data_IF_371682739157
#
_entry.id   IF_371682739157
#
_cell.length_a   1.000
_cell.length_b   1.000
_cell.length_c   1.000
_cell.angle_alpha   90.00
_cell.angle_beta   90.00
_cell.angle_gamma   90.00
#
_symmetry.space_group_name_H-M   'P 1'
#
loop_
_entity.id
_entity.type
_entity.pdbx_description
1 polymer ?
#
# COMPACT_ATOMS: atom_id res chain seq x y z
N UNK A 1 -2.06 2.39 -18.56
CA UNK A 1 -1.41 2.48 -19.83
C UNK A 1 0.55 1.93 -19.31
N UNK A 2 0.73 1.82 -18.61
CA UNK A 2 2.69 1.44 -18.60
C UNK A 2 2.30 0.06 -18.78
N UNK A 3 1.34 -0.83 -18.20
CA UNK A 3 1.22 -2.01 -18.21
C UNK A 3 1.28 -2.47 -19.44
N UNK A 4 0.63 -1.67 -21.08
CA UNK A 4 0.61 -2.42 -22.16
C UNK A 4 1.69 -2.42 -22.41
N UNK A 5 2.81 -1.29 -22.22
CA UNK A 5 4.17 -0.67 -23.08
C UNK A 5 5.16 -1.96 -21.98
N UNK A 6 4.92 -1.63 -21.02
CA UNK A 6 5.90 -3.06 -20.49
C UNK A 6 5.61 -4.44 -21.11
N UNK A 7 4.36 -4.92 -21.30
CA UNK A 7 3.69 -6.11 -21.52
C UNK A 7 3.63 -6.37 -22.50
N UNK A 8 4.04 -5.40 -23.62
CA UNK A 8 3.43 -5.39 -24.93
C UNK A 8 3.36 -6.71 -25.78
N UNK A 9 4.20 -7.77 -25.65
CA UNK A 9 3.24 -8.96 -25.95
C UNK A 9 2.25 -9.76 -25.63
N UNK A 10 1.70 -9.42 -24.87
CA UNK A 10 -0.06 -9.83 -24.57
C UNK A 10 -1.30 -9.26 -24.90
N UNK A 11 -1.32 -10.39 -25.29
CA UNK A 11 -3.02 -9.86 -26.45
C UNK A 11 -4.04 -9.36 -25.26
N UNK A 12 -4.10 -9.79 -24.09
CA UNK A 12 -5.32 -9.43 -23.20
C UNK A 12 -4.74 -9.36 -21.87
N UNK A 13 -5.59 -8.53 -21.51
CA UNK A 13 -5.16 -8.14 -19.25
C UNK A 13 -6.61 -8.06 -19.01
N UNK A 14 -6.52 -9.11 -17.71
CA UNK A 14 -7.81 -9.45 -16.90
C UNK A 14 -8.22 -8.14 -16.29
N UNK A 15 -8.99 -7.77 -16.24
CA UNK A 15 -10.02 -6.79 -15.19
C UNK A 15 -10.92 -7.36 -14.37
N UNK A 16 -10.49 -6.34 -13.28
CA UNK A 16 -12.12 -6.85 -11.81
C UNK A 16 -12.68 -6.11 -12.21
N UNK A 17 -14.23 -6.19 -12.19
CA UNK A 17 -15.33 -5.04 -11.81
C UNK A 17 -15.66 -5.67 -10.75
N UNK A 18 -15.47 -4.78 -9.28
CA UNK A 18 -15.68 -4.78 -8.09
C UNK A 18 -16.75 -3.90 -7.57
N UNK A 19 -18.19 -4.04 -6.90
CA UNK A 19 -18.89 -3.29 -6.42
C UNK A 19 -18.67 -2.49 -5.18
N UNK A 20 -18.39 -1.10 -5.86
CA UNK A 20 -17.95 -0.19 -4.28
C UNK A 20 -18.97 -0.40 -3.38
N UNK A 21 -20.14 -1.13 -3.45
CA UNK A 21 -20.89 -0.76 -2.07
C UNK A 21 -22.26 -1.32 -2.55
N UNK A 22 -23.32 -2.10 -1.46
CA UNK A 22 -24.83 -2.66 -1.70
C UNK A 22 -25.79 -1.92 -2.31
N UNK A 23 -25.65 -0.26 -1.87
CA UNK A 23 -26.61 0.76 -2.04
C UNK A 23 -26.15 1.66 -2.85
N UNK A 24 -25.10 1.16 -3.92
CA UNK A 24 -24.94 2.43 -4.78
C UNK A 24 -24.57 1.37 -6.72
N UNK A 25 -24.73 2.15 -7.82
CA UNK A 25 -24.19 0.96 -8.82
C UNK A 25 -22.77 1.43 -9.49
N UNK A 26 -21.88 2.03 -8.79
CA UNK A 26 -20.49 2.21 -9.25
C UNK A 26 -19.94 0.56 -8.88
N UNK A 27 -18.88 0.57 -9.85
CA UNK A 27 -17.95 -0.53 -9.65
C UNK A 27 -16.42 0.20 -9.67
N UNK A 28 -15.33 -0.31 -9.10
CA UNK A 28 -13.95 -0.15 -9.25
C UNK A 28 -13.81 -1.25 -10.36
N UNK A 29 -13.39 -0.49 -11.61
CA UNK A 29 -12.75 -1.38 -12.47
C UNK A 29 -11.09 -1.57 -11.74
N UNK A 30 -10.73 -2.67 -11.13
CA UNK A 30 -9.49 -2.98 -10.57
C UNK A 30 -8.39 -3.53 -12.62
N UNK A 31 -7.61 -3.32 -12.10
CA UNK A 31 -6.61 -3.22 -13.16
C UNK A 31 -6.66 -2.20 -14.33
N UNK A 32 -7.67 -1.21 -14.28
CA UNK A 32 -7.69 0.09 -15.51
C UNK A 32 -7.16 1.33 -14.37
N UNK A 33 -5.78 1.12 -13.92
CA UNK A 33 -5.72 2.55 -13.10
C UNK A 33 -4.66 3.82 -14.60
N UNK A 34 -5.47 4.65 -14.85
CA UNK A 34 -5.02 5.95 -15.60
C UNK A 34 -4.79 6.81 -15.54
N UNK A 35 -4.05 8.04 -16.31
CA UNK A 35 -3.61 9.33 -15.87
C UNK A 35 -3.76 10.08 -17.67
N UNK A 36 -4.51 8.89 -18.02
CA UNK A 36 -4.70 9.78 -19.81
C UNK A 36 -5.33 10.48 -19.87
N UNK A 37 -6.02 11.58 -20.74
CA UNK A 37 -7.35 12.22 -20.89
C UNK A 37 -8.30 11.51 -21.25
N UNK A 38 -9.31 12.18 -20.37
CA UNK A 38 -10.75 11.30 -19.95
C UNK A 38 -11.48 11.07 -21.37
N UNK A 39 -11.20 11.93 -22.65
CA UNK A 39 -11.33 11.15 -24.23
C UNK A 39 -11.24 9.77 -23.88
N UNK A 40 -9.44 9.99 -23.97
CA UNK A 40 -9.07 8.43 -24.27
C UNK A 40 -9.71 7.52 -23.11
N UNK A 41 -10.01 7.78 -22.38
CA UNK A 41 -10.21 6.82 -21.09
C UNK A 41 -11.71 6.12 -21.64
N UNK A 42 -12.19 7.06 -21.88
CA UNK A 42 -13.78 6.77 -22.29
C UNK A 42 -14.02 5.75 -23.80
N UNK A 43 -13.17 5.97 -24.81
CA UNK A 43 -12.84 5.04 -25.72
C UNK A 43 -11.85 4.17 -25.40
N UNK A 44 -11.13 3.76 -24.48
CA UNK A 44 -10.46 2.63 -24.55
C UNK A 44 -11.40 1.62 -23.48
N UNK A 45 -12.09 2.14 -22.66
CA UNK A 45 -13.68 1.57 -21.55
C UNK A 45 -14.60 0.75 -23.38
N UNK A 46 -15.00 2.07 -23.80
CA UNK A 46 -15.78 1.58 -25.10
C UNK A 46 -15.12 0.65 -25.82
N UNK A 47 -13.94 0.20 -25.75
CA UNK A 47 -13.55 -0.82 -26.61
C UNK A 47 -13.62 -2.24 -25.86
N UNK A 48 -13.80 -2.26 -24.70
CA UNK A 48 -13.89 -3.90 -24.19
C UNK A 48 -14.97 -4.16 -24.17
N UNK A 49 -15.46 -5.28 -24.50
CA UNK A 49 -16.41 -6.08 -24.63
C UNK A 49 -17.28 -6.03 -23.39
N UNK A 50 -18.37 -5.66 -23.37
CA UNK A 50 -19.56 -6.11 -22.38
C UNK A 50 -19.85 -4.38 -21.66
N UNK A 51 -18.81 -3.17 -22.28
CA UNK A 51 -18.83 -1.93 -21.93
C UNK A 51 -19.19 -1.02 -22.99
N UNK A 52 -19.70 -1.53 -24.16
CA UNK A 52 -20.42 -0.41 -24.88
C UNK A 52 -21.28 0.76 -24.53
N UNK A 53 -22.23 0.43 -23.75
CA UNK A 53 -23.12 1.32 -23.20
C UNK A 53 -22.40 1.52 -22.02
N UNK A 54 -21.02 1.55 -21.38
CA UNK A 54 -21.14 2.06 -19.88
C UNK A 54 -21.12 3.49 -19.44
N UNK A 55 -21.34 3.87 -18.42
CA UNK A 55 -21.58 5.69 -18.02
C UNK A 55 -20.01 5.42 -16.91
N UNK A 56 -19.23 6.62 -17.50
CA UNK A 56 -17.95 6.78 -16.01
C UNK A 56 -18.91 7.79 -15.35
N UNK A 57 -18.97 7.39 -14.06
CA UNK A 57 -19.17 8.64 -12.92
C UNK A 57 -18.02 9.73 -12.64
N UNK A 58 -16.66 8.54 -12.31
CA UNK A 58 -15.55 9.49 -12.30
C UNK A 58 -14.76 8.97 -13.18
N UNK A 59 -13.90 10.40 -13.45
CA UNK A 59 -12.59 9.96 -14.33
C UNK A 59 -11.22 8.96 -13.52
N UNK A 60 -10.15 7.90 -14.29
CA UNK A 60 -9.20 7.79 -14.00
C UNK A 60 -8.66 9.01 -13.52
N UNK A 61 -7.73 9.23 -12.44
CA UNK A 61 -6.41 9.99 -12.47
C UNK A 61 -5.39 9.48 -11.90
N UNK A 62 -3.60 10.04 -11.74
CA UNK A 62 -3.04 10.15 -10.92
C UNK A 62 -2.52 10.91 -9.96
N UNK A 63 -1.95 10.97 -8.69
CA UNK A 63 -1.47 11.69 -8.12
C UNK A 63 0.16 11.40 -7.84
N UNK A 64 0.48 12.61 -7.72
CA UNK A 64 1.96 13.15 -6.73
C UNK A 64 1.84 13.83 -5.53
N UNK A 65 2.61 13.08 -4.78
CA UNK A 65 2.75 13.39 -3.10
C UNK A 65 4.40 13.22 -2.80
N UNK A 66 4.60 13.99 -2.00
CA UNK A 66 5.79 14.15 -0.94
C UNK A 66 6.09 13.38 0.01
N UNK A 67 6.80 12.23 0.42
CA UNK A 67 6.75 11.29 1.38
C UNK A 67 8.47 11.54 1.82
N UNK A 68 8.67 11.12 3.11
CA UNK A 68 10.00 11.83 3.68
C UNK A 68 10.62 10.15 4.01
N UNK A 69 11.85 9.98 3.45
CA UNK A 69 12.63 9.21 3.60
C UNK A 69 12.42 7.52 4.71
N UNK A 70 12.09 6.86 4.92
CA UNK A 70 11.61 6.18 6.26
C UNK A 70 13.14 5.16 6.65
N UNK A 71 13.83 5.62 6.08
CA UNK A 71 15.42 5.36 6.46
C UNK A 71 15.52 6.65 7.88
N UNK A 72 15.26 7.73 8.22
CA UNK A 72 15.29 8.40 9.18
C UNK A 72 14.51 8.46 10.39
N UNK A 73 13.89 6.83 10.45
CA UNK A 73 12.97 6.34 11.59
C UNK A 73 13.96 4.92 12.25
N UNK A 74 13.53 5.20 13.44
CA UNK A 74 13.82 3.65 14.33
C UNK A 74 12.70 3.19 14.00
N UNK A 75 13.35 1.23 13.89
CA UNK A 75 12.34 0.65 14.14
C UNK A 75 11.19 0.61 15.10
N UNK A 76 11.05 1.36 15.84
CA UNK A 76 9.80 1.92 16.61
C UNK A 76 9.17 2.99 15.77
N UNK A 77 9.30 3.21 14.78
CA UNK A 77 8.95 4.47 13.92
C UNK A 77 8.61 5.47 14.23
N UNK A 78 9.76 6.06 15.33
CA UNK A 78 10.17 7.20 15.79
C UNK A 78 10.92 7.95 15.20
N UNK A 79 11.04 9.23 14.91
CA UNK A 79 11.69 9.92 13.95
C UNK A 79 13.36 9.63 14.86
N UNK A 80 14.27 9.81 14.06
CA UNK A 80 16.31 10.13 14.28
C UNK A 80 16.30 11.34 15.03
N UNK A 81 15.86 11.84 14.10
CA UNK A 81 15.75 13.64 14.76
C UNK A 81 15.00 14.32 15.88
N UNK A 82 13.60 14.06 15.56
CA UNK A 82 12.67 14.86 16.57
C UNK A 82 11.89 13.44 17.76
N UNK A 83 12.47 13.39 19.05
CA UNK A 83 12.21 12.51 20.09
C UNK A 83 10.64 12.71 19.86
N UNK A 84 9.74 11.73 20.13
CA UNK A 84 8.22 11.52 20.49
C UNK A 84 7.33 11.86 19.19
N UNK A 85 8.48 12.28 18.14
CA UNK A 85 7.77 12.22 16.72
C UNK A 85 7.78 10.87 16.20
N UNK A 86 6.61 10.69 15.59
CA UNK A 86 6.66 9.06 15.09
C UNK A 86 5.71 9.35 13.49
N UNK A 87 6.13 8.64 12.51
CA UNK A 87 5.63 8.84 10.91
C UNK A 87 4.90 7.12 11.13
N UNK A 88 3.73 6.86 10.31
CA UNK A 88 2.89 5.92 9.63
C UNK A 88 2.60 6.18 8.56
N UNK A 89 2.46 5.11 7.55
CA UNK A 89 1.56 5.35 6.58
C UNK A 89 2.14 5.70 5.26
N UNK A 90 1.31 6.80 4.33
CA UNK A 90 1.50 7.19 3.24
C UNK A 90 3.01 8.02 3.53
N UNK A 91 2.87 9.01 4.52
CA UNK A 91 4.40 9.70 4.92
C UNK A 91 5.57 8.72 4.77
N UNK A 92 5.72 7.19 4.62
CA UNK A 92 6.89 6.78 4.55
C UNK A 92 7.02 5.78 3.64
N UNK A 93 6.78 6.48 2.33
CA UNK A 93 6.19 5.54 0.95
C UNK A 93 5.60 4.86 0.67
N UNK A 94 4.96 4.22 1.85
CA UNK A 94 3.58 3.26 1.35
C UNK A 94 2.16 3.30 1.25
N UNK A 95 1.85 2.59 0.09
CA UNK A 95 0.67 3.31 -0.53
C UNK A 95 -0.51 2.12 -0.23
N UNK A 96 -0.70 0.88 0.38
CA UNK A 96 -1.97 0.25 0.66
C UNK A 96 -2.62 0.98 2.05
N UNK A 97 -3.51 0.67 2.39
CA UNK A 97 -4.32 0.64 3.67
C UNK A 97 -3.68 -0.13 4.58
N UNK A 98 -3.27 -1.73 4.25
CA UNK A 98 -2.81 -2.48 5.26
C UNK A 98 -1.67 -2.25 5.45
N UNK A 99 -0.80 -1.98 4.91
CA UNK A 99 0.71 -1.42 5.47
C UNK A 99 0.42 0.09 6.23
N UNK A 100 -0.43 1.08 5.72
CA UNK A 100 -0.75 2.02 6.84
C UNK A 100 -1.03 2.15 7.83
N UNK A 101 -2.46 1.33 8.07
CA UNK A 101 -3.03 0.59 9.12
C UNK A 101 -1.84 0.11 10.42
N UNK A 102 -1.08 -0.87 9.79
CA UNK A 102 0.17 -1.78 10.50
C UNK A 102 1.33 -0.92 11.01
N UNK A 103 1.41 0.14 10.20
CA UNK A 103 2.69 1.13 10.67
C UNK A 103 1.52 1.89 11.96
N UNK A 104 0.62 2.70 11.56
CA UNK A 104 -0.10 3.27 12.46
C UNK A 104 -0.58 2.54 13.75
N UNK A 105 -0.75 1.08 14.07
CA UNK A 105 -0.47 0.47 15.23
C UNK A 105 0.50 0.78 16.11
N UNK A 106 1.99 0.29 15.30
CA UNK A 106 3.06 0.24 15.99
C UNK A 106 3.27 1.44 16.09
N UNK A 107 3.21 2.53 15.66
CA UNK A 107 3.67 4.27 15.74
C UNK A 107 2.71 4.57 17.59
N UNK A 108 1.31 4.61 17.20
CA UNK A 108 0.84 4.91 18.36
C UNK A 108 0.95 4.13 19.81
N UNK A 109 1.02 2.80 19.79
CA UNK A 109 1.67 2.04 20.41
C UNK A 109 3.12 2.64 21.26
N UNK A 110 3.94 3.28 20.67
CA UNK A 110 5.28 3.50 20.77
C UNK A 110 5.17 4.87 21.46
N UNK A 111 4.14 5.81 20.62
CA UNK A 111 3.80 7.11 21.37
C UNK A 111 3.34 7.15 22.87
N UNK A 112 2.62 6.26 23.02
CA UNK A 112 2.00 5.72 24.18
C UNK A 112 3.29 5.55 25.01
N UNK A 113 3.84 4.37 24.91
CA UNK A 113 4.77 3.97 25.69
C UNK A 113 6.17 4.99 26.05
N UNK A 114 6.09 5.92 24.81
CA UNK A 114 7.29 6.80 25.14
C UNK A 114 6.96 8.20 26.28
N UNK A 115 5.22 8.17 26.42
CA UNK A 115 4.91 9.53 27.28
C UNK A 115 4.78 8.61 28.51
N UNK A 116 4.95 7.11 28.85
CA UNK A 116 4.57 6.90 30.09
C UNK A 116 6.26 6.12 30.38
N UNK A 117 7.01 6.34 29.59
CA UNK A 117 8.52 6.26 30.02
C UNK A 117 8.74 4.58 30.00
N UNK A 118 8.15 4.21 28.89
CA UNK A 118 8.60 2.76 28.41
C UNK A 118 9.40 2.51 27.33
N UNK A 119 9.74 1.08 27.03
CA UNK A 119 10.77 0.90 26.16
C UNK A 119 9.57 0.75 25.07
N UNK A 120 10.18 0.79 23.74
CA UNK A 120 9.39 0.90 22.35
C UNK A 120 8.88 -0.81 22.13
N UNK A 121 7.94 -1.21 21.48
CA UNK A 121 7.19 -2.15 21.27
C UNK A 121 8.02 -2.71 20.12
N UNK A 122 9.09 -3.27 19.56
CA UNK A 122 9.13 -3.32 18.11
C UNK A 122 9.13 -5.13 17.79
N UNK A 123 8.37 -5.41 17.09
CA UNK A 123 7.92 -6.73 16.83
C UNK A 123 8.97 -6.88 15.39
N UNK A 124 10.12 -8.22 15.95
CA UNK A 124 11.12 -8.76 14.58
C UNK A 124 10.37 -9.31 13.28
N UNK A 125 11.48 -9.48 12.33
CA UNK A 125 10.63 -9.77 10.95
C UNK A 125 10.92 -11.29 11.21
N UNK A 126 11.24 -11.96 12.09
CA UNK A 126 11.13 -13.32 12.00
C UNK A 126 9.44 -14.03 13.07
N UNK A 127 9.08 -12.91 13.72
CA UNK A 127 7.86 -12.89 14.26
C UNK A 127 6.62 -12.47 13.71
N UNK A 128 6.52 -11.02 12.83
CA UNK A 128 5.22 -10.45 12.10
C UNK A 128 5.81 -10.13 10.59
N UNK A 129 4.63 -10.38 9.77
CA UNK A 129 4.83 -9.13 8.61
C UNK A 129 5.18 -7.95 8.71
N UNK A 130 4.49 -7.49 9.99
CA UNK A 130 4.52 -5.68 10.50
C UNK A 130 6.22 -5.59 10.73
N UNK A 131 6.88 -6.52 11.27
CA UNK A 131 7.94 -6.42 11.83
C UNK A 131 8.97 -6.96 10.41
N UNK A 132 8.45 -7.61 9.53
CA UNK A 132 9.05 -7.65 8.08
C UNK A 132 8.91 -6.02 6.64
N UNK A 133 7.73 -5.47 6.85
CA UNK A 133 7.11 -4.46 6.90
C UNK A 133 8.24 -3.22 6.79
N UNK A 134 8.37 -2.71 9.01
CA UNK A 134 9.14 -1.84 9.89
C UNK A 134 10.04 -1.89 9.08
N UNK A 135 11.07 -3.09 8.74
CA UNK A 135 12.67 -3.66 9.03
C UNK A 135 13.12 -2.79 7.46
N UNK A 136 12.14 -3.88 6.27
CA UNK A 136 11.89 -3.42 5.16
C UNK A 136 12.18 -1.40 4.93
N UNK A 137 11.40 -1.04 5.50
CA UNK A 137 11.19 0.29 5.74
C UNK A 137 12.18 1.02 6.00
N UNK A 138 12.61 1.10 6.92
CA UNK A 138 13.81 1.51 7.90
C UNK A 138 14.90 1.47 6.87
N UNK A 139 15.29 -0.03 6.93
CA UNK A 139 17.05 -0.43 6.29
C UNK A 139 17.28 -0.72 5.09
N UNK A 140 16.58 -0.36 4.05
CA UNK A 140 16.22 -0.53 2.96
C UNK A 140 16.20 1.01 2.16
N UNK A 141 14.79 1.44 2.92
CA UNK A 141 14.12 2.63 1.93
C UNK A 141 13.38 2.09 1.28
N UNK A 142 12.33 3.02 0.21
CA UNK A 142 11.52 2.79 -0.82
C UNK A 142 11.87 4.15 -2.04
N UNK A 143 12.90 3.42 -3.01
CA UNK A 143 12.36 4.27 -4.23
C UNK A 143 11.17 4.45 -5.23
N UNK A 144 9.76 3.28 -5.08
CA UNK A 144 8.93 2.98 -5.84
C UNK A 144 7.90 2.96 -4.14
N UNK A 145 6.37 3.00 -4.09
CA UNK A 145 5.12 3.32 -3.25
C UNK A 145 5.61 1.46 -2.86
N UNK A 146 5.78 1.08 -1.30
CA UNK A 146 6.13 -0.44 -0.97
C UNK A 146 4.91 -1.01 -1.13
N UNK A 147 4.85 -2.66 -1.36
CA UNK A 147 3.80 -2.94 -0.92
C UNK A 147 4.30 -4.11 -0.64
N UNK A 148 3.58 -4.89 0.64
CA UNK A 148 3.96 -6.07 1.11
C UNK A 148 4.10 -6.95 0.65
N UNK A 149 3.52 -7.42 -0.67
CA UNK A 149 3.14 -8.50 -1.65
C UNK A 149 5.03 -8.65 -2.54
N UNK A 150 5.86 -7.49 -2.19
CA UNK A 150 7.56 -7.31 -3.15
C UNK A 150 8.20 -7.81 -1.42
N UNK A 151 7.69 -8.18 -0.58
CA UNK A 151 8.30 -8.09 0.90
C UNK A 151 9.00 -9.70 0.54
N UNK A 152 10.26 -9.59 0.84
CA UNK A 152 10.58 -11.30 1.33
C UNK A 152 10.88 -11.85 2.52
N UNK A 153 9.63 -12.41 3.08
CA UNK A 153 9.91 -13.03 4.47
C UNK A 153 10.58 -14.32 4.54
N UNK A 154 11.95 -14.27 4.68
CA UNK A 154 12.58 -15.64 5.29
C UNK A 154 12.05 -17.07 5.86
N UNK A 155 10.73 -16.18 6.78
CA UNK A 155 10.01 -17.08 7.81
C UNK A 155 8.53 -17.57 6.94
N UNK A 156 8.29 -17.22 5.86
CA UNK A 156 6.95 -17.33 5.52
C UNK A 156 6.49 -18.43 5.76
N UNK A 157 6.80 -19.40 6.10
CA UNK A 157 6.22 -20.84 6.33
C UNK A 157 5.50 -20.68 7.88
N UNK A 158 6.28 -20.00 9.22
CA UNK A 158 6.20 -19.32 10.48
C UNK A 158 4.94 -18.06 10.20
N UNK A 159 5.29 -17.51 9.20
CA UNK A 159 4.14 -16.23 9.59
C UNK A 159 3.44 -16.63 8.67
N UNK A 160 1.90 -17.25 9.10
CA UNK A 160 0.75 -17.44 7.92
C UNK A 160 -0.31 -16.85 8.86
N UNK A 161 -1.54 -16.07 7.92
CA UNK A 161 -2.85 -15.30 8.46
C UNK A 161 -3.36 -16.59 9.79
N UNK A 162 -3.27 -17.91 9.45
CA UNK A 162 -4.33 -18.69 10.33
C UNK A 162 -3.52 -18.56 11.69
N UNK A 163 -2.31 -17.93 11.85
CA UNK A 163 -1.70 -18.11 13.44
C UNK A 163 -1.57 -17.06 14.09
N UNK A 164 -2.03 -15.86 13.71
CA UNK A 164 -1.27 -14.53 13.40
C UNK A 164 -1.80 -13.84 15.00
N UNK A 165 -2.47 -14.68 15.51
CA UNK A 165 -3.09 -14.07 16.83
C UNK A 165 -2.53 -15.26 17.94
N UNK A 166 -1.72 -15.98 17.10
CA UNK A 166 -0.96 -17.47 18.35
C UNK A 166 0.45 -16.56 18.90
N UNK A 167 1.05 -15.71 17.40
CA UNK A 167 2.37 -14.90 17.37
C UNK A 167 1.90 -13.80 17.99
#
# INVERSE_FOLDING_TARGET
EDKLNTFADKDQHQLFLEPEGRSTNEYYLNGFSSSLPWDIQWEALHAIEGFEDLHIFRPGYAIEYDYFLPTQLHHSLETKLVDGLYFAGQINGTTGYEEAGAQGVMAGINAHRRRMGEEPLVLARDEAYIGVLIDDLVTKGVDEPYRMFTSRAEYRILLRQDNADIR
#
